data_IF_065450215675
#
_entry.id   IF_065450215675
#
_cell.length_a   1.000
_cell.length_b   1.000
_cell.length_c   1.000
_cell.angle_alpha   90.00
_cell.angle_beta   90.00
_cell.angle_gamma   90.00
#
_symmetry.space_group_name_H-M   'P 1'
#
loop_
_entity.id
_entity.type
_entity.pdbx_description
1 polymer ?
#
# COMPACT_ATOMS: atom_id res chain seq x y z
N UNK A 1 -8.84 31.24 -26.00
CA UNK A 1 -8.14 31.50 -24.03
C UNK A 1 -8.87 30.48 -23.62
N UNK A 2 -8.53 29.54 -23.64
CA UNK A 2 -8.17 28.25 -23.14
C UNK A 2 -8.54 28.06 -21.61
N UNK A 3 -10.70 27.57 -21.13
CA UNK A 3 -10.52 27.70 -20.34
C UNK A 3 -9.80 26.53 -19.10
N UNK A 4 -9.07 26.84 -18.64
CA UNK A 4 -8.57 25.77 -17.12
C UNK A 4 -9.97 25.47 -16.29
N UNK A 5 -10.22 24.15 -16.27
CA UNK A 5 -11.07 22.87 -15.97
C UNK A 5 -10.45 22.88 -14.49
N UNK A 6 -10.44 23.42 -14.08
CA UNK A 6 -9.95 22.94 -12.63
C UNK A 6 -10.83 22.18 -12.26
N UNK A 7 -10.36 20.82 -11.89
CA UNK A 7 -11.05 19.63 -11.65
C UNK A 7 -11.19 19.94 -10.03
N UNK A 8 -12.85 20.72 -9.44
CA UNK A 8 -12.85 20.32 -8.48
C UNK A 8 -12.98 19.07 -8.15
N UNK A 9 -12.30 19.25 -6.70
CA UNK A 9 -12.20 17.79 -6.07
C UNK A 9 -13.79 17.59 -5.74
N UNK A 10 -14.46 16.16 -6.38
CA UNK A 10 -15.55 15.89 -6.26
C UNK A 10 -15.96 16.10 -4.68
N UNK A 11 -17.20 17.08 -4.32
CA UNK A 11 -18.11 16.25 -3.47
C UNK A 11 -18.24 16.02 -2.74
N UNK A 12 -17.73 15.38 -1.25
CA UNK A 12 -17.67 14.25 -1.04
C UNK A 12 -19.40 14.37 -0.25
N UNK A 13 -19.45 13.16 -1.26
CA UNK A 13 -21.50 12.74 -1.10
C UNK A 13 -21.64 11.91 0.67
N UNK A 14 -21.57 12.85 1.88
CA UNK A 14 -21.56 11.92 3.22
C UNK A 14 -22.03 10.75 3.20
N UNK A 15 -23.16 10.10 2.40
CA UNK A 15 -24.45 9.25 2.36
C UNK A 15 -23.48 8.05 2.38
N UNK A 16 -22.64 7.32 1.93
CA UNK A 16 -22.09 5.95 0.84
C UNK A 16 -21.65 5.33 1.95
N UNK A 17 -20.78 5.46 2.85
CA UNK A 17 -19.83 4.77 3.84
C UNK A 17 -19.16 5.35 4.66
N UNK A 18 -19.29 4.97 5.99
CA UNK A 18 -18.52 5.39 7.48
C UNK A 18 -17.65 4.52 7.47
N UNK A 19 -16.45 5.22 7.78
CA UNK A 19 -15.02 4.28 8.02
C UNK A 19 -15.12 3.98 9.48
N UNK A 20 -15.48 2.62 9.80
CA UNK A 20 -15.13 2.57 11.26
C UNK A 20 -13.79 2.90 11.32
N UNK A 21 -13.80 3.64 13.00
CA UNK A 21 -12.69 4.18 13.68
C UNK A 21 -11.95 2.53 14.14
N UNK A 22 -10.97 2.28 13.44
CA UNK A 22 -9.68 1.72 13.13
C UNK A 22 -8.31 1.99 14.25
N UNK A 23 -8.19 1.11 15.59
CA UNK A 23 -7.33 1.17 16.14
C UNK A 23 -5.70 1.27 15.33
N UNK A 24 -5.00 1.83 16.47
CA UNK A 24 -3.74 1.97 15.55
C UNK A 24 -2.94 0.84 15.76
N UNK A 25 -2.58 0.79 14.38
CA UNK A 25 -1.94 -0.78 13.81
C UNK A 25 -2.82 -1.59 14.12
N UNK A 26 -4.46 -2.02 14.21
CA UNK A 26 -5.46 -3.29 14.03
C UNK A 26 -5.52 -3.17 12.63
N UNK A 27 -6.34 -4.74 12.57
CA UNK A 27 -6.68 -4.45 11.20
C UNK A 27 -7.95 -4.01 10.90
N UNK A 28 -8.31 -3.28 9.95
CA UNK A 28 -9.44 -2.90 9.69
C UNK A 28 -10.65 -3.68 9.63
N UNK A 29 -11.64 -3.48 10.05
CA UNK A 29 -13.24 -3.93 10.05
C UNK A 29 -13.73 -3.56 8.90
N UNK A 30 -13.82 -5.02 8.13
CA UNK A 30 -14.36 -5.50 6.85
C UNK A 30 -16.17 -5.49 7.14
N UNK A 31 -16.61 -5.68 8.26
CA UNK A 31 -18.09 -6.34 8.49
C UNK A 31 -18.87 -5.27 7.77
N UNK A 32 -18.68 -4.26 7.67
CA UNK A 32 -19.51 -3.02 7.04
C UNK A 32 -19.73 -3.01 5.79
N UNK A 33 -20.89 -2.47 5.29
CA UNK A 33 -21.27 -2.70 3.87
C UNK A 33 -20.09 -1.74 3.02
N UNK A 34 -19.76 -2.36 2.20
CA UNK A 34 -18.63 -1.43 1.43
C UNK A 34 -19.25 -0.28 0.41
N UNK A 35 -18.43 1.20 0.42
CA UNK A 35 -19.13 2.40 -0.62
C UNK A 35 -19.30 1.57 -1.56
N UNK A 36 -20.51 2.41 -2.23
CA UNK A 36 -20.71 2.08 -3.97
C UNK A 36 -19.47 2.98 -4.68
N UNK A 37 -18.32 4.07 -4.50
CA UNK A 37 -16.89 4.30 -5.23
C UNK A 37 -15.77 4.16 -4.25
N UNK A 38 -15.03 4.07 -5.03
CA UNK A 38 -13.74 3.55 -4.87
C UNK A 38 -13.37 4.84 -3.79
N UNK A 39 -12.41 5.02 -3.08
CA UNK A 39 -11.70 6.42 -2.50
C UNK A 39 -10.57 5.65 -1.85
N UNK A 40 -9.47 5.94 -2.29
CA UNK A 40 -8.10 5.60 -2.29
C UNK A 40 -7.88 5.51 -1.02
N UNK A 41 -8.24 7.18 -0.44
CA UNK A 41 -7.57 7.66 0.91
C UNK A 41 -8.75 6.70 2.02
N UNK A 42 -9.87 6.34 2.10
CA UNK A 42 -10.32 5.54 2.85
C UNK A 42 -10.20 3.88 2.77
N UNK A 43 -9.84 3.41 1.56
CA UNK A 43 -9.25 2.26 1.20
C UNK A 43 -7.82 1.79 2.13
N UNK A 44 -7.06 2.46 1.70
CA UNK A 44 -5.49 2.59 2.37
C UNK A 44 -5.08 2.70 3.54
N UNK A 45 -6.33 3.66 4.26
CA UNK A 45 -6.16 3.79 5.63
C UNK A 45 -6.02 2.73 6.67
N UNK A 46 -5.28 2.65 7.61
CA UNK A 46 -4.94 1.72 8.64
C UNK A 46 -4.62 0.23 8.05
N UNK A 47 -3.80 0.25 6.93
CA UNK A 47 -3.37 -1.01 6.22
C UNK A 47 -2.40 -1.23 6.52
N UNK A 48 -1.67 0.35 6.47
CA UNK A 48 0.01 0.28 6.18
C UNK A 48 0.84 -0.01 7.79
N UNK A 49 -0.40 0.38 8.56
CA UNK A 49 0.32 0.47 10.12
C UNK A 49 0.11 -1.50 10.61
N UNK A 50 -1.07 -1.66 10.16
CA UNK A 50 -1.55 -2.52 10.36
C UNK A 50 -0.12 -3.54 10.27
N UNK A 51 0.21 -3.58 8.71
CA UNK A 51 1.28 -4.32 7.88
C UNK A 51 2.59 -4.53 8.82
N UNK A 52 3.20 -2.99 9.35
CA UNK A 52 3.98 -2.76 9.76
C UNK A 52 3.95 -3.79 11.27
N UNK A 53 2.91 -3.30 12.18
CA UNK A 53 3.04 -3.98 13.19
C UNK A 53 2.53 -5.90 13.35
N UNK A 54 2.55 -5.89 12.47
CA UNK A 54 2.05 -7.65 12.05
C UNK A 54 3.58 -8.37 11.24
N UNK A 55 5.12 -7.50 11.14
CA UNK A 55 6.12 -7.99 10.41
C UNK A 55 5.62 -8.36 9.52
N UNK A 56 4.62 -7.96 8.69
CA UNK A 56 4.64 -8.74 7.14
C UNK A 56 5.49 -8.71 6.14
N UNK A 57 6.26 -7.47 5.95
CA UNK A 57 7.60 -7.11 5.58
C UNK A 57 9.19 -8.10 6.12
N UNK A 58 9.46 -8.36 7.04
CA UNK A 58 10.14 -8.98 7.65
C UNK A 58 10.38 -10.30 7.23
N UNK A 59 11.73 -10.63 6.68
CA UNK A 59 11.90 -11.81 6.42
C UNK A 59 12.76 -12.97 7.67
N UNK A 60 12.37 -13.71 7.96
CA UNK A 60 12.47 -14.62 8.63
C UNK A 60 14.11 -15.56 8.66
N UNK A 61 14.99 -15.33 9.63
CA UNK A 61 16.42 -15.87 9.41
C UNK A 61 16.27 -16.97 9.56
N UNK A 62 15.24 -18.26 10.47
CA UNK A 62 15.13 -19.08 10.65
C UNK A 62 14.72 -20.28 9.84
N UNK A 63 13.62 -19.41 8.73
CA UNK A 63 12.52 -20.17 7.77
C UNK A 63 13.82 -21.25 7.07
N UNK A 64 12.58 -22.32 7.04
CA UNK A 64 13.68 -23.23 5.93
C UNK A 64 12.73 -23.36 4.84
N UNK A 65 11.90 -22.01 4.34
CA UNK A 65 11.87 -21.68 3.03
C UNK A 65 12.84 -21.53 1.88
N UNK A 66 12.82 -21.43 1.00
CA UNK A 66 13.96 -21.05 0.04
C UNK A 66 13.85 -19.35 -0.21
N UNK A 67 15.35 -18.99 0.03
CA UNK A 67 15.43 -17.45 0.36
C UNK A 67 15.04 -17.08 -1.46
N UNK A 68 14.29 -15.68 -1.86
CA UNK A 68 14.32 -14.94 -2.59
C UNK A 68 14.33 -13.32 -1.92
N UNK A 69 15.23 -12.80 -2.67
CA UNK A 69 15.85 -11.16 -2.52
C UNK A 69 15.95 -10.67 -3.53
N UNK A 70 15.83 -9.29 -3.70
CA UNK A 70 15.76 -8.14 -4.38
C UNK A 70 16.84 -6.91 -3.94
N UNK A 71 17.75 -6.73 -4.48
CA UNK A 71 18.83 -6.10 -4.07
C UNK A 71 18.24 -4.65 -4.02
N UNK A 72 17.66 -3.32 -3.63
CA UNK A 72 17.92 -2.22 -4.45
C UNK A 72 19.11 -1.62 -4.22
N UNK A 73 19.73 -0.91 -5.15
CA UNK A 73 21.07 -0.32 -4.68
C UNK A 73 21.11 0.97 -3.98
N UNK A 74 21.93 1.16 -2.99
CA UNK A 74 21.36 2.75 -1.78
C UNK A 74 20.99 3.62 -2.97
N UNK A 75 20.07 4.48 -2.54
CA UNK A 75 19.04 5.57 -2.75
C UNK A 75 20.22 6.70 -2.74
N UNK A 76 20.53 7.06 -4.00
CA UNK A 76 21.24 8.26 -4.38
C UNK A 76 19.83 9.19 -4.49
N UNK A 77 19.75 10.15 -2.91
CA UNK A 77 19.32 11.01 -2.73
C UNK A 77 19.17 12.35 -3.46
N UNK A 78 19.24 12.74 -4.54
CA UNK A 78 19.16 13.97 -5.54
C UNK A 78 18.31 15.18 -5.81
N UNK A 79 17.21 14.52 -5.50
CA UNK A 79 16.15 15.19 -5.47
C UNK A 79 14.48 14.63 -5.09
N UNK A 80 13.31 15.04 -5.19
CA UNK A 80 11.75 14.70 -5.12
C UNK A 80 11.53 13.49 -5.77
N UNK A 81 10.74 12.13 -5.21
CA UNK A 81 10.01 11.29 -5.67
C UNK A 81 9.30 11.48 -7.16
N UNK A 82 10.05 11.65 -8.44
CA UNK A 82 8.91 11.01 -9.24
C UNK A 82 8.44 9.61 -9.81
N UNK A 83 7.21 10.04 -10.67
CA UNK A 83 6.39 8.48 -11.40
C UNK A 83 7.69 7.41 -11.64
N UNK A 84 8.81 7.77 -11.87
CA UNK A 84 9.59 6.69 -12.32
C UNK A 84 9.72 5.71 -11.45
N UNK A 85 10.58 6.39 -10.12
CA UNK A 85 10.71 5.80 -8.84
C UNK A 85 9.36 5.01 -8.37
N UNK A 86 8.19 5.32 -8.64
CA UNK A 86 7.06 4.72 -8.13
C UNK A 86 6.68 3.75 -9.27
N UNK A 87 7.29 3.37 -9.91
CA UNK A 87 6.58 2.49 -11.62
C UNK A 87 7.84 1.20 -10.93
N UNK A 88 9.08 2.12 -10.87
CA UNK A 88 9.97 0.79 -10.28
C UNK A 88 9.81 0.13 -9.20
N UNK A 89 9.46 0.96 -7.95
CA UNK A 89 9.18 0.28 -6.76
C UNK A 89 8.03 -0.58 -6.76
N UNK A 90 7.08 -0.43 -7.40
CA UNK A 90 5.53 -0.55 -7.86
C UNK A 90 5.98 -2.55 -7.96
N UNK A 91 6.91 -2.48 -9.15
CA UNK A 91 6.94 -3.83 -9.93
C UNK A 91 7.88 -4.48 -8.78
N UNK A 92 9.13 -4.01 -8.46
CA UNK A 92 9.71 -4.76 -7.02
C UNK A 92 8.47 -5.31 -6.26
N UNK A 93 8.18 -4.22 -5.66
CA UNK A 93 7.29 -5.22 -4.85
C UNK A 93 6.15 -6.15 -4.63
N UNK A 94 5.30 -5.95 -6.60
CA UNK A 94 4.41 -6.86 -6.97
C UNK A 94 5.44 -8.12 -6.98
N UNK A 95 6.69 -8.26 -7.47
CA UNK A 95 7.67 -9.71 -7.45
C UNK A 95 7.65 -9.81 -6.09
N UNK A 96 7.94 -9.14 -5.09
CA UNK A 96 8.23 -9.52 -3.56
C UNK A 96 7.18 -10.21 -2.76
N UNK A 97 6.04 -9.52 -2.97
CA UNK A 97 4.69 -10.59 -2.60
C UNK A 97 4.24 -11.75 -3.30
N UNK A 98 4.12 -11.63 -4.47
CA UNK A 98 4.24 -12.83 -5.34
C UNK A 98 5.43 -13.42 -4.97
N UNK A 99 6.24 -13.74 -4.45
CA UNK A 99 7.19 -14.71 -4.13
C UNK A 99 6.81 -15.37 -2.88
N UNK A 100 6.75 -14.39 -1.96
CA UNK A 100 6.02 -14.12 -0.56
C UNK A 100 4.94 -15.43 -0.26
N UNK A 101 3.74 -14.84 -1.44
CA UNK A 101 2.96 -15.85 -1.75
C UNK A 101 2.91 -17.12 -2.44
N UNK A 102 4.15 -17.17 -2.84
CA UNK A 102 4.36 -18.34 -3.33
C UNK A 102 5.57 -19.11 -2.43
N UNK A 103 5.50 -19.05 -1.12
CA UNK A 103 5.97 -19.61 -0.40
C UNK A 103 7.41 -19.28 -0.24
N UNK A 104 8.14 -18.70 -0.74
CA UNK A 104 9.86 -17.79 -0.41
C UNK A 104 9.58 -17.09 0.75
N UNK A 105 11.20 -17.33 1.36
CA UNK A 105 11.08 -16.12 2.70
C UNK A 105 11.75 -15.19 1.49
N UNK A 106 11.28 -13.76 2.00
CA UNK A 106 11.50 -12.37 0.95
C UNK A 106 11.76 -11.44 1.63
N UNK A 107 13.34 -10.94 0.71
CA UNK A 107 13.67 -10.34 1.78
C UNK A 107 14.14 -8.71 0.36
#
# INVERSE_FOLDING_TARGET
KRKNIKREAGEENPEDYIDPETPFGEKKNLSCQMAKQYNPSLVEKSWYTWWEKADFFVADSGSSKPPFVIVLPPPNVTGALHIGHALTCAIEDTIIRWRRMSGYNTL
#
